data_IF_067413118705
#
_entry.id   IF_067413118705
#
_cell.length_a   1.000
_cell.length_b   1.000
_cell.length_c   1.000
_cell.angle_alpha   90.00
_cell.angle_beta   90.00
_cell.angle_gamma   90.00
#
_symmetry.space_group_name_H-M   'P 1'
#
loop_
_entity.id
_entity.type
_entity.pdbx_description
1 polymer ?
#
# COMPACT_ATOMS: atom_id res chain seq x y z
N UNK A 1 41.14 -7.74 22.55
CA UNK A 1 39.47 -7.99 22.93
C UNK A 1 39.12 -6.47 22.45
N UNK A 2 39.24 -5.58 21.55
CA UNK A 2 39.00 -4.40 21.34
C UNK A 2 37.99 -4.31 19.86
N UNK A 3 37.55 -5.05 19.34
CA UNK A 3 36.97 -4.89 17.61
C UNK A 3 35.20 -5.34 18.00
N UNK A 4 34.94 -5.44 18.73
CA UNK A 4 33.35 -5.74 19.16
C UNK A 4 32.80 -4.64 19.62
N UNK A 5 33.51 -3.43 20.21
CA UNK A 5 32.38 -2.04 20.61
C UNK A 5 32.11 -0.95 19.39
N UNK A 6 33.56 -1.78 17.93
CA UNK A 6 33.41 -0.19 17.45
C UNK A 6 32.60 -1.47 16.27
N UNK A 7 32.07 -2.48 15.90
CA UNK A 7 31.52 -3.30 14.87
C UNK A 7 29.67 -2.92 15.84
N UNK A 8 29.43 -3.30 16.84
CA UNK A 8 28.17 -2.74 17.89
C UNK A 8 27.67 -1.58 17.55
N UNK A 9 28.60 -0.16 17.27
CA UNK A 9 28.16 1.05 17.27
C UNK A 9 27.92 1.26 15.95
N UNK A 10 28.31 0.85 14.65
CA UNK A 10 28.26 0.88 13.73
C UNK A 10 27.05 0.25 13.04
N UNK A 11 26.49 -0.88 13.71
CA UNK A 11 25.29 -1.56 13.43
C UNK A 11 24.15 -0.91 14.33
N UNK A 12 24.37 -0.18 15.31
CA UNK A 12 23.15 0.73 15.85
C UNK A 12 23.25 1.81 15.23
N UNK A 13 24.20 2.07 15.07
CA UNK A 13 23.70 4.06 13.57
C UNK A 13 23.63 3.30 12.63
N UNK A 14 23.73 2.51 12.19
CA UNK A 14 22.70 2.04 10.56
C UNK A 14 21.72 1.82 10.98
N UNK A 15 20.94 1.13 11.98
CA UNK A 15 19.45 0.93 12.23
C UNK A 15 18.61 2.03 13.28
N UNK A 16 19.61 3.31 13.59
CA UNK A 16 18.57 4.30 14.28
C UNK A 16 17.86 4.95 13.08
N UNK A 17 16.32 5.34 13.68
CA UNK A 17 16.01 6.18 13.40
C UNK A 17 16.01 7.55 14.13
N UNK A 18 16.13 8.52 12.82
CA UNK A 18 16.03 10.00 12.65
C UNK A 18 14.69 10.59 12.12
N UNK A 19 14.57 11.68 12.56
CA UNK A 19 13.39 12.15 12.29
C UNK A 19 13.87 13.85 11.66
N UNK A 20 14.04 14.51 10.53
CA UNK A 20 14.52 15.64 10.16
C UNK A 20 13.62 16.52 9.58
N UNK A 21 13.76 17.40 10.58
CA UNK A 21 12.82 19.09 10.10
C UNK A 21 13.70 19.71 9.81
N UNK A 22 13.28 20.59 8.53
CA UNK A 22 14.59 21.64 7.95
C UNK A 22 15.80 21.00 7.92
N UNK A 23 17.06 22.02 9.56
CA UNK A 23 17.92 21.21 9.78
C UNK A 23 17.80 20.77 10.82
N UNK A 24 16.95 20.55 11.73
CA UNK A 24 16.98 19.91 12.96
C UNK A 24 16.86 18.62 12.69
N UNK A 25 17.31 17.47 13.26
CA UNK A 25 17.46 16.15 13.62
C UNK A 25 17.16 15.85 14.98
N UNK A 26 15.98 14.44 14.82
CA UNK A 26 15.15 14.56 16.45
C UNK A 26 15.46 12.86 16.38
N UNK A 27 15.73 12.11 17.59
CA UNK A 27 16.21 10.92 17.49
C UNK A 27 16.00 10.58 19.08
N UNK A 28 16.19 9.22 19.63
CA UNK A 28 16.27 8.88 20.69
C UNK A 28 14.87 8.10 21.04
N UNK A 29 14.38 7.72 20.64
CA UNK A 29 12.54 6.96 20.47
C UNK A 29 12.86 6.32 21.43
N UNK A 30 11.84 5.64 22.01
CA UNK A 30 11.78 4.74 22.77
C UNK A 30 10.51 3.45 22.31
N UNK A 31 9.93 3.93 21.21
CA UNK A 31 9.06 3.18 19.99
C UNK A 31 9.26 3.50 18.72
N UNK A 32 9.05 3.05 17.90
CA UNK A 32 8.89 3.64 16.12
C UNK A 32 8.01 2.50 15.68
N UNK A 33 7.00 2.48 15.00
CA UNK A 33 6.50 1.88 14.32
C UNK A 33 6.45 2.66 12.73
N UNK A 34 6.17 1.62 12.03
CA UNK A 34 6.07 2.43 10.39
C UNK A 34 5.28 1.55 9.55
N UNK A 35 4.23 1.73 9.30
CA UNK A 35 3.22 0.84 8.44
C UNK A 35 3.35 1.03 6.79
N UNK A 36 3.49 0.08 5.99
CA UNK A 36 3.31 0.39 4.30
C UNK A 36 2.71 -0.96 4.36
N UNK A 37 1.69 -0.97 2.69
CA UNK A 37 1.86 -2.36 2.20
C UNK A 37 0.96 -1.70 0.81
N UNK A 38 0.77 -3.13 0.18
CA UNK A 38 0.31 -2.73 -1.16
C UNK A 38 -1.00 -2.20 -1.41
N UNK A 39 -1.94 -2.02 -0.16
CA UNK A 39 -3.44 -1.65 -0.22
C UNK A 39 -3.12 0.35 0.71
N UNK A 40 -1.98 0.70 0.75
CA UNK A 40 -1.59 1.54 1.42
C UNK A 40 -1.15 2.72 0.83
N UNK A 41 -2.32 3.69 0.17
CA UNK A 41 -1.34 4.94 -1.07
C UNK A 41 -0.47 6.18 0.28
N UNK A 42 -0.19 5.84 1.71
CA UNK A 42 0.27 7.12 2.04
C UNK A 42 0.91 5.64 3.77
N UNK A 43 2.28 6.16 3.67
CA UNK A 43 3.50 5.74 4.36
C UNK A 43 2.49 6.52 5.80
N UNK A 44 2.59 5.56 7.22
CA UNK A 44 2.43 6.01 8.25
C UNK A 44 3.54 5.84 9.44
N UNK A 45 4.19 6.85 10.08
CA UNK A 45 4.96 6.48 10.97
C UNK A 45 4.49 6.82 12.42
N UNK A 46 4.73 6.47 12.92
CA UNK A 46 4.51 6.71 14.51
C UNK A 46 6.01 6.52 15.76
N UNK A 47 5.88 7.79 15.60
CA UNK A 47 7.50 7.98 17.25
C UNK A 47 6.80 7.98 18.34
N UNK A 48 7.57 7.39 19.40
CA UNK A 48 7.29 7.26 20.89
C UNK A 48 8.29 8.39 21.85
N UNK A 49 8.41 9.00 22.10
CA UNK A 49 9.84 9.06 23.18
C UNK A 49 9.40 9.48 24.26
N UNK A 50 10.31 9.62 25.63
CA UNK A 50 9.92 9.66 26.70
C UNK A 50 10.45 11.23 26.95
N UNK A 51 10.19 12.04 27.55
CA UNK A 51 10.56 13.12 27.73
C UNK A 51 10.41 13.82 29.27
N UNK A 52 10.92 14.55 29.35
CA UNK A 52 10.89 15.52 30.45
C UNK A 52 9.55 16.74 30.58
N UNK A 53 9.24 17.09 31.63
CA UNK A 53 8.44 18.15 31.59
C UNK A 53 8.94 19.43 31.13
N UNK A 54 10.17 19.53 31.21
CA UNK A 54 10.74 20.90 30.18
C UNK A 54 11.33 20.56 29.41
N UNK A 55 11.13 19.26 28.56
CA UNK A 55 11.30 19.01 26.98
C UNK A 55 11.08 19.93 26.16
N UNK A 56 11.64 21.04 25.39
CA UNK A 56 11.15 21.86 24.63
C UNK A 56 10.88 20.93 22.64
N UNK A 57 11.26 19.49 23.00
CA UNK A 57 10.85 18.84 21.68
C UNK A 57 9.19 19.04 21.02
N UNK A 58 8.74 18.55 21.88
CA UNK A 58 6.93 18.83 21.76
C UNK A 58 7.01 20.19 20.97
N UNK A 59 6.82 21.38 21.54
CA UNK A 59 6.59 23.01 21.33
C UNK A 59 7.63 23.50 20.31
N UNK A 60 8.70 22.98 20.11
CA UNK A 60 9.92 22.63 19.15
C UNK A 60 9.39 22.08 17.86
N UNK A 61 8.48 21.40 17.85
CA UNK A 61 7.88 20.75 16.50
C UNK A 61 7.00 21.24 16.23
N UNK A 62 6.86 22.01 14.78
CA UNK A 62 5.31 22.82 14.39
C UNK A 62 4.22 21.66 13.87
N UNK A 63 3.21 21.66 13.72
CA UNK A 63 2.09 21.09 13.41
C UNK A 63 2.01 21.17 11.82
N UNK A 64 2.28 20.32 10.89
CA UNK A 64 1.67 19.88 9.59
C UNK A 64 3.14 20.22 8.74
N UNK A 65 4.01 20.22 9.65
CA UNK A 65 5.82 21.26 8.92
C UNK A 65 6.38 19.64 8.34
N UNK A 66 6.91 19.64 7.13
CA UNK A 66 7.32 18.41 6.33
C UNK A 66 8.49 18.22 6.68
N UNK A 67 8.53 16.52 7.13
CA UNK A 67 9.99 16.14 7.81
C UNK A 67 10.08 14.89 6.54
N UNK A 68 10.84 14.39 6.99
CA UNK A 68 11.97 13.12 6.76
C UNK A 68 12.00 12.22 7.48
N UNK A 69 11.67 11.12 7.42
CA UNK A 69 11.55 9.90 8.42
C UNK A 69 13.14 8.66 7.60
N UNK A 70 14.24 8.95 8.96
CA UNK A 70 15.56 7.73 8.03
C UNK A 70 15.51 6.40 9.09
N UNK A 71 15.91 5.79 8.28
CA UNK A 71 16.74 4.56 9.43
C UNK A 71 18.42 4.45 8.88
N UNK A 72 19.17 5.09 9.36
CA UNK A 72 20.32 4.83 9.26
C UNK A 72 20.71 6.32 8.05
N UNK A 73 21.04 5.71 7.07
CA UNK A 73 20.89 6.67 5.90
C UNK A 73 20.07 6.67 4.97
N UNK A 74 18.97 6.16 5.34
CA UNK A 74 18.23 5.70 3.92
C UNK A 74 17.17 6.26 4.44
N UNK A 75 16.15 7.32 3.22
CA UNK A 75 14.67 8.01 3.64
C UNK A 75 14.08 6.53 3.55
N UNK A 76 13.07 7.07 4.70
CA UNK A 76 11.83 5.91 4.30
C UNK A 76 10.24 6.35 4.20
N UNK A 77 10.19 8.00 5.02
CA UNK A 77 8.95 8.04 4.72
C UNK A 77 9.24 10.04 4.35
N UNK A 78 9.02 10.16 3.52
CA UNK A 78 8.80 11.88 3.10
C UNK A 78 7.26 12.57 3.55
N UNK A 79 7.30 13.15 4.02
CA UNK A 79 5.87 14.05 4.28
C UNK A 79 5.61 15.10 5.28
N UNK A 80 4.71 14.52 6.05
CA UNK A 80 4.44 15.80 7.21
C UNK A 80 4.20 15.43 9.11
N UNK A 81 4.12 16.03 9.29
CA UNK A 81 3.78 15.92 11.09
C UNK A 81 2.51 16.29 10.84
N UNK A 82 1.48 15.00 11.32
CA UNK A 82 0.04 15.51 10.94
C UNK A 82 -0.57 15.24 12.63
N UNK A 83 -0.20 14.29 13.35
CA UNK A 83 -0.56 15.07 14.86
C UNK A 83 0.36 14.92 15.86
N UNK A 84 0.61 15.15 16.97
CA UNK A 84 1.25 14.99 18.65
C UNK A 84 0.63 14.83 19.20
N UNK A 85 0.75 14.21 20.42
CA UNK A 85 0.31 14.13 21.64
C UNK A 85 1.40 14.22 22.69
N UNK A 86 1.24 14.97 23.87
CA UNK A 86 1.86 15.07 25.10
C UNK A 86 0.69 13.85 26.39
N UNK A 87 1.13 13.18 27.15
CA UNK A 87 0.79 12.26 27.95
C UNK A 87 1.43 12.54 28.93
N UNK A 88 0.94 12.99 30.03
CA UNK A 88 1.23 13.30 31.19
C UNK A 88 0.65 12.32 32.01
N UNK A 89 2.19 11.28 32.67
CA UNK A 89 1.62 10.09 33.76
C UNK A 89 2.58 10.26 34.95
N UNK A 90 1.82 9.21 35.44
CA UNK A 90 2.74 9.14 36.76
C UNK A 90 3.85 8.90 37.14
N UNK A 91 4.64 7.86 36.00
CA UNK A 91 5.88 7.70 36.08
C UNK A 91 6.58 8.31 34.23
N UNK A 92 6.28 9.49 34.56
CA UNK A 92 6.68 10.70 33.63
C UNK A 92 5.92 11.19 32.26
N UNK A 93 6.52 11.94 31.45
CA UNK A 93 5.94 12.38 30.01
C UNK A 93 6.02 11.35 29.06
N UNK A 94 5.04 11.59 28.03
CA UNK A 94 5.87 10.87 27.38
C UNK A 94 4.98 11.33 26.15
N UNK A 95 5.93 11.77 24.80
CA UNK A 95 5.62 12.27 23.88
C UNK A 95 5.33 11.12 22.05
N UNK A 96 4.41 11.36 21.51
CA UNK A 96 3.94 10.52 20.51
C UNK A 96 3.94 11.72 18.99
N UNK A 97 4.24 11.58 17.99
CA UNK A 97 4.25 11.92 17.24
C UNK A 97 3.95 11.19 15.37
N UNK A 98 3.11 11.65 15.29
CA UNK A 98 2.30 10.51 13.96
C UNK A 98 2.54 11.43 12.44
N UNK A 99 3.70 10.84 11.79
CA UNK A 99 3.75 11.05 10.32
C UNK A 99 3.47 10.52 9.39
N UNK A 100 3.10 11.25 8.39
CA UNK A 100 2.31 10.74 7.01
C UNK A 100 2.63 10.73 5.95
N UNK A 101 3.14 10.07 4.68
CA UNK A 101 3.60 10.36 3.88
C UNK A 101 2.91 12.00 3.04
N UNK A 102 3.58 12.37 1.98
CA UNK A 102 3.29 13.10 1.32
C UNK A 102 1.85 12.61 0.22
N UNK A 103 1.43 11.37 -0.07
CA UNK A 103 0.54 11.48 -0.55
C UNK A 103 -0.74 11.42 0.43
N UNK A 104 -0.94 11.51 1.81
CA UNK A 104 -1.81 11.20 2.51
C UNK A 104 -2.92 12.23 1.93
N UNK A 105 -2.16 13.04 0.93
CA UNK A 105 -3.52 14.47 0.59
C UNK A 105 -4.33 14.13 0.01
N UNK A 106 -3.71 13.17 -0.73
CA UNK A 106 -4.54 12.42 -1.86
C UNK A 106 -5.63 11.30 -1.38
N UNK A 107 -5.61 10.89 0.04
CA UNK A 107 -6.94 9.99 0.98
C UNK A 107 -7.44 11.19 1.12
N UNK A 108 -7.11 12.32 2.26
CA UNK A 108 -7.89 13.07 3.36
C UNK A 108 -8.33 14.37 1.83
N UNK A 109 -7.90 14.39 0.42
CA UNK A 109 -8.69 15.53 0.27
C UNK A 109 -9.68 15.46 -1.38
N UNK A 110 -10.36 16.17 -1.39
CA UNK A 110 -11.23 15.90 -2.75
C UNK A 110 -10.31 17.22 -3.83
N UNK A 111 -10.96 16.48 -5.11
CA UNK A 111 -10.38 17.46 -6.32
C UNK A 111 -10.93 18.84 -5.98
N UNK A 112 -9.72 19.63 -6.30
CA UNK A 112 -9.85 21.39 -5.90
C UNK A 112 -10.71 21.77 -7.23
N UNK A 113 -11.76 22.76 -6.70
CA UNK A 113 -12.91 23.02 -7.66
C UNK A 113 -12.47 23.81 -8.88
N UNK A 114 -11.10 24.43 -8.93
CA UNK A 114 -10.57 24.90 -10.14
C UNK A 114 -9.34 23.54 -10.90
N UNK A 115 -9.65 22.46 -10.10
CA UNK A 115 -8.56 21.63 -11.26
C UNK A 115 -9.89 20.99 -12.56
N UNK A 116 -9.44 20.31 -13.11
CA UNK A 116 -10.38 19.24 -14.30
C UNK A 116 -11.11 18.53 -13.76
N UNK A 117 -12.23 18.19 -13.90
CA UNK A 117 -13.35 17.02 -13.45
C UNK A 117 -13.85 16.28 -14.60
N UNK A 118 -13.56 16.73 -15.56
CA UNK A 118 -13.91 16.20 -16.87
C UNK A 118 -12.83 15.17 -17.70
N UNK A 119 -12.72 14.04 -17.74
CA UNK A 119 -11.49 13.83 -19.20
C UNK A 119 -12.12 12.61 -19.94
N UNK A 120 -11.31 13.29 -21.29
CA UNK A 120 -12.41 12.38 -21.99
C UNK A 120 -11.36 12.02 -23.23
N UNK A 121 -11.04 10.79 -23.64
CA UNK A 121 -10.23 10.11 -24.31
C UNK A 121 -8.41 10.53 -24.04
N UNK A 122 -8.72 9.97 -22.66
CA UNK A 122 -6.84 10.45 -22.11
C UNK A 122 -6.66 9.18 -21.53
N UNK A 123 -5.17 9.33 -21.92
CA UNK A 123 -4.61 8.38 -21.31
C UNK A 123 -4.93 8.14 -19.54
N UNK A 124 -4.75 6.95 -19.18
CA UNK A 124 -4.89 6.63 -17.82
C UNK A 124 -4.03 7.17 -17.11
N UNK A 125 -2.64 6.96 -17.06
CA UNK A 125 -1.75 7.48 -16.73
C UNK A 125 -1.83 9.01 -16.35
N UNK A 126 -2.07 9.74 -17.56
CA UNK A 126 -2.28 11.27 -17.61
C UNK A 126 -3.36 11.97 -16.20
N UNK A 127 -4.57 11.03 -16.79
CA UNK A 127 -5.66 11.03 -15.08
C UNK A 127 -5.09 11.50 -13.81
N UNK A 128 -4.26 10.05 -13.59
CA UNK A 128 -3.72 10.13 -12.44
C UNK A 128 -2.68 11.15 -12.27
N UNK A 129 -1.87 11.47 -12.87
CA UNK A 129 -0.88 12.63 -12.89
C UNK A 129 -1.78 13.80 -12.56
N UNK A 130 -2.62 14.19 -13.31
CA UNK A 130 -3.26 15.51 -13.20
C UNK A 130 -3.81 15.15 -12.07
N UNK A 131 -4.33 14.13 -11.74
CA UNK A 131 -5.17 14.46 -9.98
C UNK A 131 -3.91 14.57 -8.84
N UNK A 132 -2.95 13.81 -9.18
CA UNK A 132 -2.07 13.99 -7.86
C UNK A 132 -1.05 15.51 -8.06
N UNK A 133 -1.28 15.99 -9.13
CA UNK A 133 -0.25 16.90 -9.68
C UNK A 133 -1.07 18.04 -9.32
N UNK A 134 -1.73 17.94 -8.60
CA UNK A 134 -2.56 19.05 -7.62
C UNK A 134 -2.25 19.75 -6.50
N UNK A 135 -2.21 18.71 -5.83
CA UNK A 135 -1.09 18.25 -4.55
C UNK A 135 0.27 18.68 -4.63
N UNK A 136 0.94 18.92 -6.25
CA UNK A 136 2.40 18.66 -5.49
C UNK A 136 3.10 17.40 -6.05
N UNK A 137 2.29 15.97 -6.11
CA UNK A 137 2.97 14.58 -5.92
C UNK A 137 3.21 14.31 -7.61
N UNK A 138 4.23 13.79 -7.23
CA UNK A 138 4.90 13.11 -8.54
C UNK A 138 4.18 11.88 -8.78
N UNK A 139 3.88 11.15 -10.44
CA UNK A 139 3.55 10.04 -10.47
C UNK A 139 4.75 9.04 -11.23
N UNK A 140 5.32 8.04 -10.76
CA UNK A 140 5.86 7.14 -11.44
C UNK A 140 4.70 6.28 -12.43
N UNK A 141 4.87 6.49 -13.52
CA UNK A 141 3.94 5.04 -14.16
C UNK A 141 5.23 3.98 -14.73
N UNK A 142 5.13 2.85 -14.04
CA UNK A 142 6.52 1.37 -14.30
C UNK A 142 5.49 0.46 -14.97
N UNK A 143 3.98 0.99 -15.75
CA UNK A 143 3.05 -0.15 -16.32
C UNK A 143 3.41 0.41 -17.85
N UNK A 144 3.46 1.48 -18.23
CA UNK A 144 3.41 2.26 -19.65
C UNK A 144 1.72 2.21 -20.31
N UNK A 145 0.76 2.61 -19.14
CA UNK A 145 -0.71 1.84 -19.81
C UNK A 145 -1.07 2.62 -20.88
N UNK A 146 -0.78 2.22 -21.91
CA UNK A 146 -1.68 2.94 -23.43
C UNK A 146 -3.54 3.07 -23.11
N UNK A 147 -3.73 2.51 -22.49
CA UNK A 147 -5.47 2.61 -22.22
C UNK A 147 -5.55 4.26 -22.25
N UNK A 148 -6.64 4.29 -23.19
CA UNK A 148 -7.44 5.35 -23.30
C UNK A 148 -8.98 5.48 -22.74
N UNK A 149 -9.48 6.57 -21.54
CA UNK A 149 -10.44 5.88 -20.41
C UNK A 149 -11.14 7.74 -20.71
N UNK A 150 -12.29 7.82 -20.27
CA UNK A 150 -13.35 8.44 -20.07
C UNK A 150 -13.83 8.67 -18.08
N UNK A 151 -13.30 9.61 -18.21
CA UNK A 151 -13.47 9.98 -16.40
C UNK A 151 -14.26 11.07 -16.08
N UNK A 152 -15.55 11.17 -15.34
CA UNK A 152 -16.20 12.07 -14.46
C UNK A 152 -16.28 12.41 -13.05
N UNK A 153 -15.83 13.14 -12.35
CA UNK A 153 -15.16 13.41 -11.14
C UNK A 153 -16.50 14.27 -10.60
N UNK A 154 -16.67 13.77 -9.47
CA UNK A 154 -18.01 14.63 -8.80
C UNK A 154 -17.28 15.65 -7.61
N UNK A 155 -18.13 16.45 -7.02
CA UNK A 155 -17.41 17.64 -6.55
C UNK A 155 -17.06 17.31 -5.34
N UNK A 156 -17.65 15.62 -4.28
CA UNK A 156 -17.64 15.54 -3.39
C UNK A 156 -16.96 14.28 -3.42
N UNK A 157 -15.91 14.17 -4.16
CA UNK A 157 -15.15 12.70 -4.73
C UNK A 157 -13.94 12.60 -3.77
N UNK A 158 -13.66 12.24 -3.13
CA UNK A 158 -11.83 12.40 -2.34
C UNK A 158 -10.52 11.18 -3.75
N UNK A 159 -9.88 12.21 -3.97
CA UNK A 159 -9.19 12.04 -5.49
C UNK A 159 -8.71 10.59 -4.93
N UNK A 160 -8.48 9.31 -3.51
CA UNK A 160 -8.63 8.44 -3.83
C UNK A 160 -9.77 7.53 -4.13
N UNK A 161 -10.72 7.87 -3.52
CA UNK A 161 -11.83 7.47 -4.50
C UNK A 161 -12.03 7.49 -5.45
N UNK A 162 -11.38 8.05 -6.37
CA UNK A 162 -11.69 8.40 -8.02
C UNK A 162 -10.94 7.14 -8.26
N UNK A 163 -9.50 7.48 -7.75
CA UNK A 163 -8.24 6.36 -8.23
C UNK A 163 -8.29 4.86 -7.82
N UNK A 164 -9.42 4.52 -6.48
CA UNK A 164 -9.98 3.30 -7.06
C UNK A 164 -10.81 2.94 -7.37
N UNK A 165 -11.78 3.91 -7.93
CA UNK A 165 -12.57 3.69 -9.19
C UNK A 165 -11.77 3.21 -10.39
N UNK A 166 -11.07 3.92 -11.05
CA UNK A 166 -10.60 3.87 -11.60
C UNK A 166 -9.48 2.37 -11.66
N UNK A 167 -8.86 1.91 -10.77
CA UNK A 167 -8.05 0.79 -10.66
C UNK A 167 -8.79 -0.64 -10.56
N UNK A 168 -10.19 -0.30 -9.84
CA UNK A 168 -10.83 -1.44 -9.51
C UNK A 168 -11.19 -2.90 -10.81
N UNK A 169 -10.96 -2.39 -11.85
CA UNK A 169 -10.64 -3.36 -12.85
C UNK A 169 -9.92 -3.63 -13.38
N UNK A 170 -8.79 -2.47 -13.20
CA UNK A 170 -7.46 -2.70 -13.88
C UNK A 170 -6.20 -3.95 -13.70
N UNK A 171 -6.40 -4.63 -11.97
CA UNK A 171 -5.24 -5.10 -11.58
C UNK A 171 -4.09 -4.32 -11.49
N UNK A 172 -3.89 -3.19 -11.38
CA UNK A 172 -3.05 -2.28 -11.19
C UNK A 172 -3.12 -1.65 -9.49
N UNK A 173 -1.77 -1.37 -9.15
CA UNK A 173 -1.75 -0.74 -7.86
C UNK A 173 -1.24 0.34 -8.03
N UNK A 174 -1.71 1.54 -6.97
CA UNK A 174 -0.96 2.66 -6.27
C UNK A 174 -0.38 2.21 -5.19
N UNK A 175 1.30 3.06 -5.02
CA UNK A 175 2.02 3.05 -3.58
C UNK A 175 2.61 3.80 -4.01
N UNK A 176 2.95 4.39 -2.89
CA UNK A 176 4.02 5.68 -2.51
C UNK A 176 5.38 5.04 -2.06
N UNK A 177 6.15 6.08 -2.46
CA UNK A 177 7.53 5.58 -2.12
C UNK A 177 8.50 6.35 -0.98
N UNK A 178 9.56 6.37 -0.84
CA UNK A 178 10.09 6.88 0.22
C UNK A 178 10.53 8.20 0.26
N UNK A 179 9.87 8.98 -0.88
CA UNK A 179 10.39 10.41 -0.94
C UNK A 179 9.10 10.87 -1.45
N UNK A 180 8.06 10.36 -1.07
CA UNK A 180 6.21 10.68 -1.28
C UNK A 180 6.15 11.12 -2.47
N UNK A 181 6.35 10.24 -3.71
CA UNK A 181 6.35 10.08 -5.14
C UNK A 181 4.85 9.18 -4.84
N UNK A 182 4.22 9.05 -6.14
CA UNK A 182 2.93 7.76 -6.45
C UNK A 182 3.64 7.01 -7.57
N UNK A 183 3.47 5.75 -6.72
CA UNK A 183 4.07 5.14 -8.27
C UNK A 183 3.05 4.05 -8.45
N UNK A 184 2.40 4.55 -9.82
CA UNK A 184 1.84 2.96 -10.57
C UNK A 184 2.28 1.70 -10.85
N UNK A 185 2.28 1.18 -10.55
CA UNK A 185 2.39 -0.58 -10.80
C UNK A 185 1.28 -2.17 -10.90
N UNK A 186 1.86 -2.93 -10.67
CA UNK A 186 1.12 -3.78 -10.76
C UNK A 186 1.83 -5.37 -9.63
N UNK A 187 0.65 -6.18 -9.31
CA UNK A 187 1.40 -6.98 -8.20
C UNK A 187 2.74 -7.77 -8.84
N UNK A 188 3.65 -8.35 -8.38
CA UNK A 188 4.94 -8.96 -8.53
C UNK A 188 6.05 -7.84 -9.46
N UNK A 189 5.73 -6.88 -9.77
CA UNK A 189 6.72 -6.28 -10.95
C UNK A 189 7.89 -5.54 -9.98
N UNK A 190 8.29 -6.12 -9.06
CA UNK A 190 9.42 -5.75 -8.01
C UNK A 190 10.31 -7.15 -7.80
N UNK A 191 9.70 -8.44 -8.29
CA UNK A 191 10.14 -9.53 -8.39
C UNK A 191 9.67 -10.31 -7.22
N UNK A 192 11.25 -11.14 -6.64
CA UNK A 192 11.19 -11.64 -5.45
C UNK A 192 12.27 -11.63 -4.53
N UNK A 193 11.63 -11.39 -3.88
CA UNK A 193 12.93 -10.79 -2.16
C UNK A 193 14.30 -11.92 -2.38
N UNK A 194 15.08 -11.10 -2.30
CA UNK A 194 16.63 -12.28 -2.48
C UNK A 194 16.54 -12.93 -0.44
N UNK A 195 16.12 -12.76 0.76
CA UNK A 195 16.04 -13.51 1.40
C UNK A 195 14.86 -14.18 1.41
N UNK A 196 14.81 -15.16 2.16
CA UNK A 196 13.45 -16.19 1.94
C UNK A 196 13.12 -16.36 3.78
N UNK A 197 12.42 -16.09 4.13
CA UNK A 197 11.78 -16.28 5.48
C UNK A 197 11.48 -17.60 6.13
N UNK A 198 12.47 -18.18 6.96
CA UNK A 198 12.68 -18.91 7.59
C UNK A 198 12.37 -19.50 9.37
N UNK A 199 11.41 -20.21 9.29
CA UNK A 199 11.62 -20.71 10.82
C UNK A 199 12.69 -21.15 11.12
N UNK A 200 13.22 -20.60 12.37
CA UNK A 200 14.78 -20.91 13.47
C UNK A 200 15.83 -20.39 12.95
N UNK A 201 15.38 -19.41 11.92
CA UNK A 201 16.73 -18.43 11.56
C UNK A 201 16.31 -17.24 11.37
N UNK A 202 15.63 -16.87 10.92
CA UNK A 202 15.59 -14.89 10.74
C UNK A 202 13.72 -14.96 10.84
N UNK A 203 12.75 -15.92 11.61
CA UNK A 203 11.16 -15.52 12.07
C UNK A 203 11.75 -15.25 13.60
N UNK A 204 11.27 -14.88 14.25
CA UNK A 204 11.15 -14.61 15.75
C UNK A 204 9.59 -15.52 15.91
N UNK A 205 8.66 -14.82 15.58
CA UNK A 205 7.17 -15.33 15.86
C UNK A 205 5.95 -15.83 14.47
N UNK A 206 5.58 -16.47 14.84
CA UNK A 206 4.72 -16.36 13.34
C UNK A 206 3.61 -16.83 13.74
N UNK A 207 2.22 -16.31 13.02
CA UNK A 207 0.71 -16.59 13.05
C UNK A 207 0.32 -17.14 11.53
N UNK A 208 -0.22 -18.10 11.39
CA UNK A 208 -0.98 -18.17 10.25
C UNK A 208 -2.44 -18.05 10.46
N UNK A 209 -3.47 -17.69 9.64
CA UNK A 209 -4.78 -17.72 10.06
C UNK A 209 -5.47 -18.02 8.70
N UNK A 210 -6.27 -18.94 8.58
CA UNK A 210 -7.62 -19.37 7.34
C UNK A 210 -8.65 -18.96 7.76
N UNK A 211 -9.10 -17.63 6.83
CA UNK A 211 -10.25 -17.21 7.17
C UNK A 211 -11.39 -17.65 5.90
N UNK A 212 -12.05 -18.74 5.72
CA UNK A 212 -12.98 -19.00 5.01
C UNK A 212 -14.24 -18.28 4.42
N UNK A 213 -14.54 -17.51 5.54
CA UNK A 213 -15.67 -16.98 5.90
C UNK A 213 -16.70 -16.32 4.16
N UNK A 214 -15.28 -15.89 4.08
CA UNK A 214 -15.92 -14.82 2.09
C UNK A 214 -14.95 -15.71 1.38
N UNK A 215 -14.89 -16.76 1.32
CA UNK A 215 -14.51 -18.07 0.02
C UNK A 215 -15.86 -18.08 -0.22
N UNK A 216 -15.71 -18.49 -1.82
CA UNK A 216 -17.72 -18.67 -2.80
C UNK A 216 -16.77 -19.62 -3.42
N UNK A 217 -17.83 -20.50 -3.67
CA UNK A 217 -17.81 -22.01 -4.71
C UNK A 217 -17.55 -21.06 -5.97
N UNK A 218 -18.54 -20.33 -6.24
CA UNK A 218 -18.32 -19.44 -7.70
C UNK A 218 -19.08 -18.66 -7.56
N UNK A 219 -18.29 -17.83 -8.43
CA UNK A 219 -17.93 -16.12 -8.60
C UNK A 219 -18.40 -15.82 -10.18
N UNK A 220 -19.56 -15.37 -9.90
CA UNK A 220 -20.38 -14.74 -11.12
C UNK A 220 -19.87 -13.62 -11.50
N UNK A 221 -19.31 -12.85 -12.95
CA UNK A 221 -19.52 -11.63 -13.44
C UNK A 221 -20.31 -11.28 -13.88
N UNK A 222 -21.57 -10.43 -14.06
CA UNK A 222 -22.42 -10.23 -15.33
C UNK A 222 -21.94 -8.61 -16.05
N UNK A 223 -22.16 -8.65 -17.13
CA UNK A 223 -21.91 -7.31 -17.95
C UNK A 223 -22.54 -7.44 -18.80
N UNK A 224 -22.67 -5.90 -19.70
CA UNK A 224 -24.11 -5.91 -20.91
C UNK A 224 -22.75 -5.74 -21.86
N UNK A 225 -22.71 -6.39 -22.56
CA UNK A 225 -22.42 -7.07 -24.23
C UNK A 225 -22.38 -5.88 -25.45
N UNK A 226 -21.27 -5.24 -25.55
CA UNK A 226 -21.53 -4.56 -27.02
C UNK A 226 -21.73 -5.63 -28.09
N UNK A 227 -22.72 -5.90 -29.04
CA UNK A 227 -22.51 -6.29 -30.13
C UNK A 227 -22.10 -5.35 -31.28
N UNK A 228 -20.59 -5.42 -31.54
CA UNK A 228 -19.89 -4.66 -32.56
C UNK A 228 -20.78 -4.78 -33.98
N UNK A 229 -21.70 -5.31 -34.30
CA UNK A 229 -22.03 -5.30 -35.63
C UNK A 229 -23.30 -4.90 -35.73
N UNK A 230 -23.76 -4.02 -34.64
CA UNK A 230 -25.26 -3.42 -34.46
C UNK A 230 -25.35 -2.51 -33.94
N UNK A 231 -25.24 -0.88 -33.99
CA UNK A 231 -25.47 0.32 -33.04
C UNK A 231 -26.56 -0.25 -32.62
N UNK A 232 -27.62 -0.92 -32.15
CA UNK A 232 -28.95 -1.19 -31.81
C UNK A 232 -28.13 -1.77 -30.20
N UNK A 233 -28.34 -1.18 -28.83
CA UNK A 233 -28.81 -1.58 -27.41
C UNK A 233 -30.13 -2.44 -27.97
N UNK A 234 -29.84 -3.64 -27.87
CA UNK A 234 -30.74 -4.57 -27.73
C UNK A 234 -30.89 -5.52 -26.37
N UNK A 235 -31.68 -4.90 -25.91
CA UNK A 235 -32.43 -5.09 -24.22
C UNK A 235 -32.16 -6.83 -24.30
N UNK A 236 -30.88 -7.58 -23.82
CA UNK A 236 -31.28 -8.91 -23.51
C UNK A 236 -29.61 -9.42 -23.72
N UNK A 237 -28.58 -8.53 -24.31
CA UNK A 237 -26.92 -9.24 -24.25
C UNK A 237 -26.38 -9.07 -23.12
N UNK A 238 -27.05 -9.90 -22.05
CA UNK A 238 -26.15 -10.22 -20.69
C UNK A 238 -25.40 -11.14 -20.70
N UNK A 239 -24.06 -10.30 -20.84
CA UNK A 239 -22.51 -11.38 -20.86
C UNK A 239 -22.47 -12.21 -19.16
N UNK A 240 -22.26 -13.41 -18.81
CA UNK A 240 -21.71 -13.63 -18.10
C UNK A 240 -20.88 -14.37 -17.69
N UNK A 241 -19.46 -14.21 -17.35
CA UNK A 241 -18.52 -15.74 -16.81
C UNK A 241 -18.63 -15.82 -15.05
N UNK A 242 -18.28 -17.14 -15.02
CA UNK A 242 -18.19 -18.44 -13.77
C UNK A 242 -17.33 -18.61 -13.83
N UNK A 243 -16.38 -18.22 -12.56
CA UNK A 243 -15.30 -19.14 -12.08
C UNK A 243 -15.42 -20.28 -10.60
N UNK A 244 -15.30 -21.47 -10.84
CA UNK A 244 -15.52 -22.14 -9.86
C UNK A 244 -14.04 -22.10 -9.00
N UNK A 245 -14.25 -22.33 -7.66
CA UNK A 245 -13.49 -22.73 -6.36
C UNK A 245 -13.55 -23.60 -5.61
N UNK A 246 -12.23 -24.36 -6.26
CA UNK A 246 -12.24 -25.61 -5.22
C UNK A 246 -12.26 -25.81 -3.76
N UNK A 247 -11.65 -24.71 -3.12
CA UNK A 247 -11.15 -24.50 -1.80
C UNK A 247 -13.15 -24.21 -0.86
N UNK A 248 -14.20 -24.02 -1.91
CA UNK A 248 -15.06 -24.18 -1.13
C UNK A 248 -16.17 -25.20 -1.91
N UNK A 249 -16.37 -26.42 -0.40
CA UNK A 249 -17.21 -27.27 -0.84
C UNK A 249 -19.07 -27.07 -0.62
N UNK A 250 -18.92 -25.57 -0.08
CA UNK A 250 -20.39 -25.25 0.08
C UNK A 250 -21.02 -24.68 -1.10
N UNK A 251 -21.84 -24.86 -1.64
CA UNK A 251 -23.01 -24.11 -2.81
C UNK A 251 -22.93 -22.21 -2.38
N UNK A 252 -21.96 -21.90 -2.55
CA UNK A 252 -21.99 -20.52 -2.45
C UNK A 252 -21.48 -19.81 -3.74
N UNK A 253 -22.41 -18.55 -3.77
CA UNK A 253 -22.77 -17.73 -5.25
C UNK A 253 -22.04 -16.42 -4.55
N UNK A 254 -20.87 -15.67 -5.09
CA UNK A 254 -20.44 -13.97 -5.09
C UNK A 254 -21.14 -13.78 -6.63
N UNK A 255 -22.28 -12.62 -6.49
CA UNK A 255 -22.41 -12.39 -7.93
C UNK A 255 -22.04 -10.92 -8.33
N UNK A 256 -21.48 -10.37 -9.00
CA UNK A 256 -21.30 -8.77 -9.19
C UNK A 256 -21.72 -8.94 -10.70
N UNK A 257 -21.57 -7.14 -10.43
CA UNK A 257 -21.84 -6.40 -11.83
C UNK A 257 -20.66 -5.42 -12.62
N UNK A 258 -20.24 -5.62 -13.77
CA UNK A 258 -19.17 -4.96 -14.40
C UNK A 258 -20.35 -3.66 -14.78
N UNK A 259 -19.81 -2.87 -14.63
CA UNK A 259 -20.15 -1.25 -14.62
C UNK A 259 -20.05 -0.38 -16.21
N UNK A 260 -20.60 -0.29 -17.22
CA UNK A 260 -20.37 -0.42 -18.61
C UNK A 260 -20.25 -1.20 -19.68
N UNK A 261 -19.86 -1.08 -20.58
CA UNK A 261 -19.83 -2.24 -22.25
C UNK A 261 -18.69 -3.14 -21.61
N UNK A 262 -19.12 -4.34 -21.37
CA UNK A 262 -17.78 -5.34 -21.47
C UNK A 262 -17.62 -5.96 -22.15
N UNK A 263 -16.58 -7.55 -22.77
CA UNK A 263 -15.82 -8.00 -22.95
C UNK A 263 -16.33 -9.19 -22.66
N UNK A 264 -15.93 -10.34 -23.46
CA UNK A 264 -15.81 -11.65 -22.88
C UNK A 264 -14.43 -11.76 -22.48
N UNK A 265 -13.35 -11.54 -22.61
CA UNK A 265 -12.06 -11.63 -21.72
C UNK A 265 -12.03 -10.67 -20.95
N UNK A 266 -13.19 -9.32 -20.93
CA UNK A 266 -12.66 -8.68 -19.43
C UNK A 266 -13.31 -9.02 -18.40
N UNK A 267 -14.56 -9.79 -18.77
CA UNK A 267 -15.63 -10.38 -17.44
C UNK A 267 -14.41 -11.48 -16.99
N UNK A 268 -13.90 -12.58 -18.59
CA UNK A 268 -13.05 -13.71 -17.89
C UNK A 268 -11.67 -13.06 -16.52
N UNK A 269 -11.53 -12.12 -17.39
CA UNK A 269 -10.31 -11.30 -16.53
C UNK A 269 -10.76 -10.94 -14.67
N UNK A 270 -11.59 -10.35 -15.35
CA UNK A 270 -12.26 -9.65 -13.68
C UNK A 270 -12.81 -10.69 -12.83
N UNK A 271 -13.50 -12.26 -13.00
CA UNK A 271 -14.05 -13.24 -12.37
C UNK A 271 -12.75 -13.61 -11.70
N UNK A 272 -11.99 -14.10 -12.37
CA UNK A 272 -10.85 -14.80 -12.04
C UNK A 272 -9.60 -13.82 -11.01
N UNK A 273 -9.76 -13.05 -11.12
CA UNK A 273 -9.51 -11.46 -10.46
C UNK A 273 -10.18 -11.62 -8.93
N UNK A 274 -11.52 -11.42 -8.94
CA UNK A 274 -12.14 -11.91 -7.74
C UNK A 274 -12.05 -12.67 -6.81
N UNK A 275 -11.81 -14.05 -7.84
CA UNK A 275 -11.63 -15.41 -7.17
C UNK A 275 -10.28 -15.90 -6.45
N UNK A 276 -9.33 -15.25 -7.28
CA UNK A 276 -7.67 -15.36 -6.51
C UNK A 276 -7.81 -14.48 -5.83
N UNK A 277 -8.28 -12.79 -5.67
CA UNK A 277 -8.50 -11.92 -4.47
C UNK A 277 -8.62 -12.74 -2.99
N UNK A 278 -9.87 -13.16 -3.45
CA UNK A 278 -10.60 -14.41 -2.28
C UNK A 278 -9.49 -15.49 -1.72
N UNK A 279 -9.28 -15.77 -2.27
CA UNK A 279 -8.05 -17.10 -2.07
C UNK A 279 -6.78 -16.69 -1.20
N UNK A 280 -6.42 -15.44 -1.82
CA UNK A 280 -5.09 -14.48 -1.33
C UNK A 280 -5.70 -13.61 0.04
N UNK A 281 -6.45 -13.30 0.27
CA UNK A 281 -6.77 -12.88 1.63
C UNK A 281 -7.29 -13.57 2.65
N UNK A 282 -8.21 -15.17 2.05
CA UNK A 282 -8.15 -16.30 3.22
C UNK A 282 -7.35 -16.51 3.90
N UNK A 283 -6.09 -16.84 3.49
CA UNK A 283 -5.04 -17.49 4.36
C UNK A 283 -3.96 -16.54 4.24
N UNK A 284 -3.60 -15.79 5.60
CA UNK A 284 -2.78 -15.06 5.97
C UNK A 284 -1.45 -15.00 6.95
N UNK A 285 -0.48 -14.64 6.73
CA UNK A 285 0.46 -15.37 6.71
C UNK A 285 1.63 -14.05 8.46
N UNK A 286 1.52 -13.54 8.73
CA UNK A 286 2.27 -12.62 10.00
C UNK A 286 3.65 -13.42 10.65
N UNK A 287 4.58 -12.69 10.36
CA UNK A 287 5.80 -12.87 10.92
C UNK A 287 6.41 -11.67 11.31
N UNK A 288 6.79 -12.09 12.67
CA UNK A 288 8.05 -11.12 13.38
C UNK A 288 9.38 -11.19 12.77
N UNK A 289 10.04 -10.44 12.43
CA UNK A 289 11.33 -10.67 12.07
C UNK A 289 12.40 -10.31 12.51
N UNK A 290 13.92 -10.18 12.95
CA UNK A 290 14.69 -9.36 13.33
C UNK A 290 15.32 -8.30 12.68
N UNK A 291 15.66 -6.77 13.07
CA UNK A 291 16.05 -5.97 12.19
C UNK A 291 14.97 -5.45 10.90
N UNK A 292 15.27 -3.90 10.38
CA UNK A 292 14.79 -3.54 9.66
C UNK A 292 15.00 -4.31 7.72
N UNK A 293 16.54 -4.79 8.06
CA UNK A 293 16.67 -4.59 6.70
C UNK A 293 16.72 -6.07 6.24
N UNK A 294 16.92 -6.74 4.87
CA UNK A 294 17.30 -7.99 4.62
C UNK A 294 18.73 -7.90 4.41
N UNK A 295 19.62 -9.22 4.90
CA UNK A 295 21.14 -9.09 5.12
C UNK A 295 21.86 -8.50 3.68
N UNK A 296 20.83 -9.01 2.37
CA UNK A 296 21.82 -8.95 0.68
C UNK A 296 21.37 -7.98 0.78
N UNK A 297 19.98 -7.01 0.69
CA UNK A 297 20.18 -5.85 -0.23
C UNK A 297 19.66 -4.72 0.63
N UNK A 298 20.45 -3.52 0.43
CA UNK A 298 20.26 -2.04 0.73
C UNK A 298 18.94 -1.61 0.93
N UNK A 299 17.94 -1.95 0.16
CA UNK A 299 16.87 -1.34 0.23
C UNK A 299 15.63 -2.07 1.05
N UNK A 300 14.64 -1.38 1.59
CA UNK A 300 13.59 -1.52 2.44
C UNK A 300 12.54 -2.37 1.88
N UNK A 301 12.08 -3.65 2.38
CA UNK A 301 10.85 -4.43 1.96
C UNK A 301 10.86 -5.59 2.26
N UNK A 302 10.63 -6.25 3.25
CA UNK A 302 9.68 -7.09 3.24
C UNK A 302 8.35 -7.46 2.52
N UNK A 303 8.09 -6.43 1.67
CA UNK A 303 6.77 -6.52 1.10
C UNK A 303 6.90 -7.11 -0.53
N UNK A 304 8.16 -7.47 -1.00
CA UNK A 304 8.41 -8.57 -2.13
C UNK A 304 7.77 -9.62 -1.79
N UNK A 305 7.17 -10.30 -2.87
CA UNK A 305 6.95 -11.54 -1.68
C UNK A 305 8.07 -12.40 -1.56
N UNK A 306 7.88 -12.82 -0.52
CA UNK A 306 8.87 -14.09 0.33
C UNK A 306 8.60 -15.57 -0.02
N UNK A 307 9.71 -16.38 -0.19
CA UNK A 307 9.16 -17.65 -0.69
C UNK A 307 9.67 -18.14 0.91
N UNK A 308 8.30 -18.54 1.14
CA UNK A 308 7.88 -19.68 2.88
C UNK A 308 9.03 -20.93 2.15
N UNK A 309 9.68 -21.23 3.27
CA UNK A 309 10.25 -22.61 2.64
C UNK A 309 10.13 -23.04 4.70
N UNK A 310 9.13 -24.04 3.98
CA UNK A 310 8.91 -24.97 5.33
C UNK A 310 9.87 -25.83 5.48
N UNK A 311 10.40 -26.06 6.73
CA UNK A 311 11.59 -27.22 7.06
C UNK A 311 10.84 -28.60 7.07
N UNK A 312 9.86 -28.90 6.68
CA UNK A 312 8.74 -30.60 6.63
C UNK A 312 8.89 -30.74 5.06
N UNK A 313 9.59 -29.88 4.24
CA UNK A 313 10.05 -30.94 3.04
C UNK A 313 8.76 -30.52 1.77
N UNK A 314 8.43 -28.97 1.80
CA UNK A 314 7.61 -29.08 0.49
C UNK A 314 7.47 -27.69 0.37
N UNK A 315 8.24 -26.85 -0.94
CA UNK A 315 8.06 -25.56 -1.03
C UNK A 315 6.83 -25.22 -1.64
N UNK A 316 5.94 -24.39 -0.98
CA UNK A 316 4.61 -23.88 -1.10
C UNK A 316 5.03 -22.53 -1.86
N UNK A 317 4.90 -22.43 -2.92
CA UNK A 317 4.82 -20.95 -4.02
C UNK A 317 3.90 -20.48 -4.41
N UNK A 318 3.61 -19.11 -3.13
CA UNK A 318 2.04 -18.52 -3.94
C UNK A 318 2.61 -17.01 -4.18
#
# INVERSE_FOLDING_TARGET
MENTSGFTKAVQQKNRVSLYIGEKIYSGWTEVKIEFGLNIIARVCQITASSSPEDEMYDGIPNGVSCRVKIGDDTVITGYVTKKEKLYGKEGTTISIDIKSRTIDLEECSVPPNAQHSFRKVKLASVIESLAGNYGILVVDQVGSKEIIDQEIQNNETIKSVLEKLLKNRSLLLLDDSYGKLLLTFAGSAGFSADSLQYGKNIITGKRTQDLSKIFRYYVVRGQGTDSKSQRKTPGNQLQKIAENDWCFRNRYFVTVMTGNATEPELEKRVNLLKNNSIGSADTFTYSVQGWRQRRVCNFLWAARSRLIDVGGDSVTK
#
